data_IF_919828468544
#
_entry.id   IF_919828468544
#
_cell.length_a   1.000
_cell.length_b   1.000
_cell.length_c   1.000
_cell.angle_alpha   90.00
_cell.angle_beta   90.00
_cell.angle_gamma   90.00
#
_symmetry.space_group_name_H-M   'P 1'
#
loop_
_entity.id
_entity.type
_entity.pdbx_description
1 polymer ?
#
# COMPACT_ATOMS: atom_id res chain seq x y z
N UNK A 1 -31.66 -37.30 -65.27
CA UNK A 1 -32.00 -36.51 -64.00
C UNK A 1 -30.48 -36.31 -63.32
N UNK A 2 -30.48 -34.93 -63.62
CA UNK A 2 -29.48 -34.10 -63.26
C UNK A 2 -29.17 -33.61 -62.02
N UNK A 3 -28.43 -34.07 -61.15
CA UNK A 3 -28.17 -33.38 -59.41
C UNK A 3 -27.38 -32.03 -59.53
N UNK A 4 -28.04 -31.32 -58.87
CA UNK A 4 -27.38 -30.11 -58.95
C UNK A 4 -26.80 -29.92 -57.72
N UNK A 5 -25.40 -29.62 -57.54
CA UNK A 5 -24.31 -29.69 -56.87
C UNK A 5 -23.80 -28.24 -56.45
N UNK A 6 -24.51 -27.45 -55.60
CA UNK A 6 -24.27 -26.48 -54.81
C UNK A 6 -23.09 -26.41 -54.38
N UNK A 7 -21.79 -25.14 -54.87
CA UNK A 7 -21.27 -25.11 -53.87
C UNK A 7 -20.91 -24.50 -52.37
N UNK A 8 -20.57 -25.26 -51.30
CA UNK A 8 -20.71 -24.26 -50.28
C UNK A 8 -19.81 -23.30 -50.12
N UNK A 9 -19.83 -22.31 -49.76
CA UNK A 9 -19.23 -21.16 -49.10
C UNK A 9 -17.94 -21.25 -48.66
N UNK A 10 -16.56 -20.59 -48.98
CA UNK A 10 -15.81 -20.84 -47.79
C UNK A 10 -15.70 -20.01 -46.73
N UNK A 11 -15.45 -21.12 -45.19
CA UNK A 11 -15.14 -20.77 -44.22
C UNK A 11 -14.02 -19.56 -44.24
N UNK A 12 -14.97 -18.57 -43.69
CA UNK A 12 -13.70 -17.27 -43.05
C UNK A 12 -13.35 -17.40 -41.80
N UNK A 13 -12.02 -17.27 -41.75
CA UNK A 13 -10.71 -17.99 -40.73
C UNK A 13 -11.03 -16.37 -40.23
N UNK A 14 -11.75 -16.10 -38.87
CA UNK A 14 -11.55 -15.35 -38.26
C UNK A 14 -10.15 -15.08 -37.45
N UNK A 15 -9.38 -14.77 -37.77
CA UNK A 15 -8.17 -14.02 -36.92
C UNK A 15 -8.56 -13.91 -35.97
N UNK A 16 -8.74 -14.71 -34.60
CA UNK A 16 -8.45 -13.47 -33.58
C UNK A 16 -7.51 -12.47 -33.43
N UNK A 17 -7.72 -11.30 -33.74
CA UNK A 17 -6.50 -10.35 -33.48
C UNK A 17 -6.71 -10.59 -31.91
N UNK A 18 -5.55 -10.93 -31.17
CA UNK A 18 -5.34 -10.92 -29.73
C UNK A 18 -5.22 -9.00 -29.33
N UNK A 19 -6.08 -8.47 -28.72
CA UNK A 19 -6.40 -7.32 -28.32
C UNK A 19 -5.12 -6.90 -27.91
N UNK A 20 -4.16 -5.90 -28.91
CA UNK A 20 -2.73 -5.39 -28.67
C UNK A 20 -2.61 -4.69 -27.43
N UNK A 21 -1.05 -5.01 -26.94
CA UNK A 21 -0.51 -4.74 -25.75
C UNK A 21 -0.23 -2.91 -26.33
N UNK A 22 -1.71 -3.08 -26.81
CA UNK A 22 -1.57 -1.04 -26.80
C UNK A 22 -1.53 -0.66 -25.13
N UNK A 23 0.31 -0.37 -25.02
CA UNK A 23 0.49 0.86 -23.76
C UNK A 23 -0.12 0.87 -22.30
N UNK A 24 0.39 -0.19 -21.89
CA UNK A 24 0.17 -0.07 -20.35
C UNK A 24 0.46 1.37 -19.73
N UNK A 25 0.06 2.45 -20.09
CA UNK A 25 0.01 3.79 -19.00
C UNK A 25 0.12 3.47 -18.01
N UNK A 26 1.26 3.63 -17.37
CA UNK A 26 2.03 3.00 -16.13
C UNK A 26 1.00 3.85 -15.10
N UNK A 27 0.07 3.01 -14.47
CA UNK A 27 -0.73 3.59 -13.61
C UNK A 27 -0.15 4.33 -12.40
N UNK A 28 -0.27 5.17 -11.97
CA UNK A 28 0.13 5.39 -10.59
C UNK A 28 -0.72 5.06 -9.46
N UNK A 29 -0.49 3.90 -8.83
CA UNK A 29 -1.40 3.13 -7.80
C UNK A 29 -0.62 3.68 -6.34
N UNK A 30 -1.51 4.22 -5.34
CA UNK A 30 -1.16 3.88 -3.98
C UNK A 30 -2.24 2.95 -3.33
N UNK A 31 -1.07 2.13 -2.97
CA UNK A 31 -1.64 1.02 -2.57
C UNK A 31 -1.41 1.10 -0.77
N UNK A 32 -2.59 0.41 -0.17
CA UNK A 32 -2.90 0.48 0.88
C UNK A 32 -3.61 -1.30 2.09
N UNK A 33 -2.71 -1.93 3.13
CA UNK A 33 -3.38 -2.95 3.69
C UNK A 33 -4.01 -2.66 4.78
N UNK A 34 -4.58 -3.33 5.28
CA UNK A 34 -5.08 -3.37 6.41
C UNK A 34 -5.23 -5.24 6.95
N UNK A 35 -4.76 -5.89 8.32
CA UNK A 35 -4.76 -6.95 8.32
C UNK A 35 -4.57 -7.34 9.84
N UNK A 36 -5.34 -7.89 10.32
CA UNK A 36 -5.86 -8.77 11.72
C UNK A 36 -5.29 -10.07 11.66
N UNK A 37 -4.26 -10.07 12.63
CA UNK A 37 -3.92 -11.45 12.36
C UNK A 37 -4.25 -11.91 14.23
N UNK A 38 -4.63 -13.18 14.28
CA UNK A 38 -4.41 -13.57 15.44
C UNK A 38 -3.35 -14.78 15.73
N UNK A 39 -2.36 -14.54 16.76
CA UNK A 39 -1.09 -15.02 17.01
C UNK A 39 -0.71 -14.95 18.57
N UNK A 40 0.06 -16.60 18.89
CA UNK A 40 -0.32 -16.98 20.30
C UNK A 40 0.40 -15.76 21.09
N UNK A 41 1.91 -15.43 20.72
CA UNK A 41 2.53 -13.78 20.92
C UNK A 41 2.81 -13.15 20.04
N UNK A 42 1.78 -11.64 20.25
CA UNK A 42 2.03 -10.59 19.63
C UNK A 42 3.06 -10.10 19.29
N UNK A 43 3.88 -9.85 20.59
CA UNK A 43 5.21 -9.20 20.43
C UNK A 43 6.22 -9.72 19.94
N UNK A 44 6.44 -11.37 19.81
CA UNK A 44 7.44 -11.99 19.35
C UNK A 44 7.75 -12.19 17.71
N UNK A 45 6.16 -11.89 17.18
CA UNK A 45 5.39 -11.56 15.88
C UNK A 45 5.66 -10.89 14.99
N UNK A 46 5.27 -9.41 16.23
CA UNK A 46 5.41 -8.05 15.51
C UNK A 46 7.40 -7.63 15.07
N UNK A 47 8.15 -8.38 16.21
CA UNK A 47 9.81 -8.38 15.70
C UNK A 47 9.85 -9.47 14.85
N UNK A 48 9.52 -10.45 14.72
CA UNK A 48 10.02 -10.98 13.23
C UNK A 48 9.30 -11.20 12.11
N UNK A 49 8.45 -10.55 12.33
CA UNK A 49 7.49 -9.61 10.74
C UNK A 49 8.35 -8.15 10.64
N UNK A 50 8.85 -7.69 11.52
CA UNK A 50 10.01 -6.49 11.61
C UNK A 50 11.29 -6.75 10.70
N UNK A 51 11.81 -8.20 10.76
CA UNK A 51 13.01 -8.41 10.24
C UNK A 51 13.18 -8.96 8.22
N UNK A 52 11.50 -9.50 8.61
CA UNK A 52 10.97 -9.49 7.43
C UNK A 52 10.72 -8.35 6.43
N UNK A 53 9.90 -7.26 6.79
CA UNK A 53 9.67 -6.31 5.95
C UNK A 53 11.13 -5.46 5.98
N UNK A 54 12.17 -5.44 6.51
CA UNK A 54 13.56 -4.80 6.36
C UNK A 54 13.87 -6.24 5.15
N UNK A 55 13.93 -7.02 5.00
CA UNK A 55 14.57 -8.09 3.78
C UNK A 55 13.79 -7.86 2.49
N UNK A 56 12.58 -7.32 2.75
CA UNK A 56 11.70 -6.81 1.55
C UNK A 56 12.06 -5.38 1.17
N UNK A 57 12.94 -4.76 1.64
CA UNK A 57 13.55 -3.27 1.35
C UNK A 57 12.43 -1.89 2.16
N UNK A 58 11.87 -2.51 3.08
CA UNK A 58 10.57 -1.74 3.70
C UNK A 58 11.29 -1.44 5.01
N UNK A 59 10.36 -0.32 5.63
CA UNK A 59 10.85 0.11 6.62
C UNK A 59 9.53 0.59 7.63
N UNK A 60 9.75 0.50 9.09
CA UNK A 60 8.45 0.82 10.08
C UNK A 60 8.72 2.06 10.22
N UNK A 61 6.91 2.80 9.70
CA UNK A 61 6.74 4.04 9.96
C UNK A 61 6.09 4.39 11.67
N UNK A 62 5.36 3.35 12.17
CA UNK A 62 4.89 3.44 13.29
C UNK A 62 4.48 2.19 14.14
N UNK A 63 4.95 2.16 15.47
CA UNK A 63 4.26 0.96 15.89
C UNK A 63 4.22 1.28 17.31
N UNK A 64 2.84 0.64 17.83
CA UNK A 64 1.63 0.83 19.22
C UNK A 64 1.77 -0.59 19.33
N UNK A 65 2.64 -0.94 20.91
CA UNK A 65 2.61 -2.56 20.94
C UNK A 65 2.56 -3.12 19.86
N UNK A 66 1.69 -3.95 19.76
CA UNK A 66 1.70 -5.19 18.56
C UNK A 66 0.83 -4.67 17.17
N UNK A 67 0.54 -3.35 16.91
CA UNK A 67 0.08 -2.53 15.82
C UNK A 67 1.26 -2.18 15.13
N UNK A 68 1.70 -2.55 13.89
CA UNK A 68 2.59 -1.72 13.02
C UNK A 68 2.55 -1.32 11.81
N UNK A 69 2.52 -0.10 11.48
CA UNK A 69 2.15 0.26 9.98
C UNK A 69 3.99 0.31 9.63
N UNK A 70 4.10 -0.02 8.55
CA UNK A 70 4.85 -0.62 7.88
C UNK A 70 4.84 0.02 6.35
N UNK A 71 5.81 0.57 5.77
CA UNK A 71 5.86 1.05 4.29
C UNK A 71 6.94 -0.06 3.65
N UNK A 72 6.56 -0.64 2.14
CA UNK A 72 6.76 -1.36 2.03
C UNK A 72 7.53 -0.81 0.08
N UNK A 73 8.39 -0.95 -0.63
CA UNK A 73 8.19 -0.84 -1.65
C UNK A 73 6.69 -1.50 -2.63
N UNK A 74 6.50 -0.89 -3.25
CA UNK A 74 5.33 -1.04 -4.42
C UNK A 74 5.25 -2.78 -4.92
N UNK A 75 6.16 -2.52 -5.31
CA UNK A 75 6.14 -4.21 -6.33
C UNK A 75 6.01 -5.39 -5.20
N UNK A 76 6.60 -5.04 -3.76
CA UNK A 76 6.39 -6.21 -2.89
C UNK A 76 5.37 -6.37 -1.89
N UNK A 77 4.66 -5.05 -2.03
CA UNK A 77 3.77 -5.44 -1.13
C UNK A 77 2.66 -6.61 -1.05
N UNK A 78 1.85 -7.16 -2.21
CA UNK A 78 1.65 -8.71 -1.95
C UNK A 78 2.52 -9.62 -1.33
N UNK A 79 3.86 -9.43 -1.36
CA UNK A 79 4.61 -10.27 -0.81
C UNK A 79 4.67 -10.27 1.15
N UNK A 80 4.92 -9.03 1.39
CA UNK A 80 4.83 -8.19 2.60
C UNK A 80 3.24 -9.43 3.26
N UNK A 81 2.65 -8.48 2.50
CA UNK A 81 1.18 -8.76 2.81
C UNK A 81 0.89 -10.59 3.11
N UNK A 82 1.46 -11.23 2.58
CA UNK A 82 1.35 -12.79 2.58
C UNK A 82 2.19 -12.95 3.91
N UNK A 83 3.33 -12.80 3.82
CA UNK A 83 4.34 -12.49 4.93
C UNK A 83 3.72 -12.42 6.11
N UNK A 84 2.84 -11.46 6.26
CA UNK A 84 2.26 -11.08 7.53
C UNK A 84 1.08 -12.23 7.68
N UNK A 85 0.34 -12.15 7.07
CA UNK A 85 -0.66 -13.16 7.03
C UNK A 85 -0.32 -14.93 7.56
N UNK A 86 1.04 -14.95 6.75
CA UNK A 86 1.82 -16.53 7.26
C UNK A 86 1.63 -16.74 8.46
N UNK A 87 2.01 -15.73 9.53
CA UNK A 87 2.60 -16.00 11.17
C UNK A 87 1.52 -16.32 11.90
N UNK A 88 -0.04 -16.12 11.93
CA UNK A 88 -1.35 -16.91 12.44
C UNK A 88 -2.46 -16.73 11.42
N UNK A 89 -3.57 -16.81 12.47
CA UNK A 89 -5.13 -16.83 11.52
C UNK A 89 -5.44 -15.24 11.91
N UNK A 90 -5.55 -15.08 9.96
CA UNK A 90 -6.05 -14.04 9.74
C UNK A 90 -7.49 -13.79 10.17
N UNK A 91 -7.64 -12.78 10.64
CA UNK A 91 -9.22 -12.26 11.22
C UNK A 91 -9.97 -11.44 10.17
N UNK A 92 -9.84 -10.42 10.08
CA UNK A 92 -10.03 -9.28 8.74
C UNK A 92 -8.28 -8.98 7.84
N UNK A 93 -9.23 -8.60 6.48
CA UNK A 93 -8.43 -8.69 5.79
C UNK A 93 -8.60 -7.66 5.00
N UNK A 94 -8.34 -6.17 5.05
CA UNK A 94 -8.60 -5.45 3.57
C UNK A 94 -7.30 -4.64 2.71
N UNK A 95 -7.68 -4.68 1.52
CA UNK A 95 -6.54 -3.81 0.67
C UNK A 95 -7.56 -2.74 -0.55
N UNK A 96 -6.47 -2.09 -0.70
CA UNK A 96 -6.95 -0.51 -1.21
C UNK A 96 -6.18 -0.28 -2.47
N UNK A 97 -6.15 0.51 -3.65
CA UNK A 97 -5.74 0.92 -4.21
C UNK A 97 -6.08 1.75 -4.86
N UNK A 98 -5.49 3.37 -4.88
CA UNK A 98 -6.26 4.20 -5.43
C UNK A 98 -5.26 4.71 -6.50
N UNK A 99 -6.12 5.01 -7.93
CA UNK A 99 -5.65 5.82 -8.68
C UNK A 99 -5.12 7.13 -8.77
N UNK A 100 -3.85 7.64 -9.05
CA UNK A 100 -3.53 8.97 -8.38
C UNK A 100 -3.10 9.41 -9.88
N UNK A 101 -2.99 8.97 -11.21
CA UNK A 101 -2.54 9.13 -12.43
C UNK A 101 -2.73 10.54 -13.01
N UNK A 102 -4.34 10.60 -12.79
CA UNK A 102 -4.97 12.08 -13.84
C UNK A 102 -4.49 13.40 -12.37
N UNK A 103 -4.56 12.79 -11.33
CA UNK A 103 -3.66 13.81 -10.43
C UNK A 103 -2.32 14.03 -10.41
N UNK A 104 -1.50 13.21 -10.44
CA UNK A 104 -0.21 13.87 -10.51
C UNK A 104 0.42 14.42 -12.28
N UNK A 105 -0.25 13.62 -12.83
CA UNK A 105 -0.42 15.09 -14.54
C UNK A 105 -0.99 16.01 -14.21
N UNK A 106 -1.69 15.97 -13.76
CA UNK A 106 -2.48 17.42 -13.50
C UNK A 106 -1.53 18.53 -12.39
N UNK A 107 -1.28 18.12 -11.43
CA UNK A 107 -0.04 18.71 -10.80
C UNK A 107 1.05 19.18 -11.29
N UNK A 108 1.92 18.05 -12.77
CA UNK A 108 2.75 18.33 -13.29
C UNK A 108 2.66 19.73 -14.38
N UNK A 109 1.56 19.76 -15.00
CA UNK A 109 1.06 20.75 -15.75
C UNK A 109 0.74 21.91 -15.01
N UNK A 110 -0.08 22.36 -14.35
CA UNK A 110 -0.04 23.24 -13.13
C UNK A 110 1.16 24.24 -12.57
N UNK A 111 2.66 23.26 -12.48
CA UNK A 111 3.48 23.44 -11.86
C UNK A 111 4.43 24.84 -13.22
N UNK A 112 4.46 23.65 -14.09
CA UNK A 112 5.01 23.85 -15.50
C UNK A 112 4.35 25.65 -15.46
N UNK A 113 2.75 25.65 -15.51
CA UNK A 113 1.88 26.72 -16.16
C UNK A 113 2.46 28.12 -14.78
N UNK A 114 2.87 27.26 -13.64
CA UNK A 114 2.82 28.46 -12.39
C UNK A 114 4.35 28.86 -13.16
N UNK A 115 5.59 28.06 -13.58
CA UNK A 115 6.92 28.21 -13.10
C UNK A 115 6.85 29.35 -14.53
N UNK A 116 6.20 29.06 -15.78
CA UNK A 116 6.14 29.99 -17.12
C UNK A 116 5.45 31.79 -16.96
N UNK A 117 4.34 31.90 -15.85
CA UNK A 117 3.95 32.76 -15.13
C UNK A 117 5.09 33.63 -14.43
N UNK A 118 5.66 32.95 -13.58
CA UNK A 118 6.88 33.40 -12.80
C UNK A 118 8.13 34.17 -13.73
N UNK A 119 7.92 33.59 -14.45
CA UNK A 119 9.17 33.49 -15.74
C UNK A 119 8.99 35.03 -16.03
N UNK A 120 7.64 34.66 -16.92
CA UNK A 120 7.03 36.59 -17.41
C UNK A 120 6.75 37.36 -16.54
N UNK A 121 6.81 36.99 -15.32
CA UNK A 121 6.31 38.39 -14.00
C UNK A 121 7.96 39.10 -14.37
N UNK A 122 8.98 37.79 -13.64
CA UNK A 122 10.22 38.12 -13.79
C UNK A 122 11.38 38.90 -14.96
N UNK A 123 10.60 38.67 -16.34
CA UNK A 123 10.93 39.76 -17.27
C UNK A 123 9.98 41.17 -17.34
N UNK A 124 8.91 41.28 -16.58
CA UNK A 124 8.25 42.47 -16.43
C UNK A 124 8.91 43.00 -15.63
N UNK A 125 9.16 43.01 -14.57
CA UNK A 125 10.20 43.31 -12.75
C UNK A 125 11.18 43.96 -13.63
N UNK A 126 12.28 42.90 -14.62
CA UNK A 126 13.37 43.76 -15.04
C UNK A 126 13.32 45.23 -16.13
N UNK A 127 11.86 45.08 -16.47
CA UNK A 127 11.32 46.92 -17.43
C UNK A 127 11.12 47.58 -16.91
N UNK A 128 10.45 46.91 -15.11
CA UNK A 128 9.56 48.13 -14.45
C UNK A 128 10.55 49.41 -13.99
N UNK A 129 9.78 50.24 -14.02
CA UNK A 129 10.81 51.65 -13.66
C UNK A 129 10.11 52.45 -12.40
N UNK A 130 8.82 51.89 -11.91
CA UNK A 130 7.83 52.82 -11.54
C UNK A 130 8.39 51.61 -9.77
N UNK A 131 8.44 52.63 -8.81
CA UNK A 131 8.67 51.55 -8.02
C UNK A 131 6.93 50.66 -7.22
N UNK A 132 6.01 51.55 -7.66
CA UNK A 132 4.61 51.06 -7.03
C UNK A 132 3.95 49.49 -8.40
N UNK A 133 4.61 49.52 -9.38
CA UNK A 133 5.12 48.23 -10.27
C UNK A 133 5.50 47.24 -9.91
N UNK A 134 7.04 47.93 -9.50
CA UNK A 134 7.54 46.61 -8.69
C UNK A 134 6.93 46.18 -7.46
N UNK A 135 6.42 47.02 -6.92
CA UNK A 135 5.85 45.88 -5.52
C UNK A 135 5.09 45.36 -5.69
N UNK A 136 4.15 45.47 -6.78
CA UNK A 136 2.59 44.79 -7.28
C UNK A 136 3.34 43.66 -7.59
N UNK A 137 4.30 43.65 -8.84
CA UNK A 137 4.96 42.43 -9.15
C UNK A 137 6.01 41.38 -8.05
N UNK A 138 6.05 41.97 -6.97
CA UNK A 138 7.00 41.12 -6.36
C UNK A 138 6.02 40.64 -5.40
N UNK A 139 5.29 40.87 -5.11
CA UNK A 139 4.00 40.40 -3.80
C UNK A 139 2.99 39.52 -5.20
N UNK A 140 3.19 39.24 -6.41
CA UNK A 140 2.66 38.27 -6.96
C UNK A 140 3.86 37.11 -7.27
N UNK A 141 4.54 37.06 -7.66
CA UNK A 141 5.99 36.66 -7.59
C UNK A 141 6.27 35.96 -6.17
N UNK A 142 6.21 36.50 -5.61
CA UNK A 142 6.36 35.52 -3.49
C UNK A 142 4.55 34.59 -3.93
N UNK A 143 3.02 34.98 -4.07
CA UNK A 143 2.29 34.47 -4.56
C UNK A 143 2.57 32.96 -5.18
N UNK A 144 3.19 33.14 -6.23
CA UNK A 144 3.14 32.36 -7.21
C UNK A 144 4.23 31.52 -6.96
N UNK A 145 5.26 31.65 -6.22
CA UNK A 145 6.36 30.75 -5.60
C UNK A 145 5.52 29.84 -4.31
N UNK A 146 5.29 30.51 -4.09
CA UNK A 146 4.05 29.81 -2.57
C UNK A 146 3.11 28.63 -3.05
N UNK A 147 2.42 28.96 -4.22
CA UNK A 147 1.70 28.24 -5.10
C UNK A 147 2.72 26.92 -5.82
N UNK A 148 3.89 27.57 -6.01
CA UNK A 148 4.39 26.40 -6.71
C UNK A 148 5.14 25.42 -5.94
N UNK A 149 5.29 25.73 -4.39
CA UNK A 149 6.32 25.04 -3.43
C UNK A 149 5.28 23.89 -2.97
N UNK A 150 3.66 24.64 -2.70
CA UNK A 150 2.24 23.86 -2.27
C UNK A 150 2.60 22.52 -3.57
N UNK A 151 2.13 22.55 -4.85
CA UNK A 151 1.76 21.54 -5.76
C UNK A 151 3.26 20.83 -5.52
N UNK A 152 4.20 21.52 -5.59
CA UNK A 152 5.39 20.32 -5.72
C UNK A 152 5.57 19.33 -4.08
N UNK A 153 4.96 19.69 -3.44
CA UNK A 153 5.14 19.11 -2.35
C UNK A 153 4.14 18.01 -2.25
N UNK A 154 2.84 18.83 -2.67
CA UNK A 154 1.69 17.44 -3.40
C UNK A 154 2.33 17.00 -4.43
N UNK A 155 2.42 17.13 -5.34
CA UNK A 155 3.24 16.34 -6.42
C UNK A 155 4.40 15.06 -5.63
N UNK A 156 5.22 15.21 -4.50
CA UNK A 156 6.40 14.54 -4.41
C UNK A 156 5.69 13.67 -3.19
N UNK A 157 4.75 14.02 -2.47
CA UNK A 157 3.64 13.07 -1.86
C UNK A 157 3.13 11.86 -2.13
N UNK A 158 2.80 12.14 -3.32
CA UNK A 158 2.15 11.20 -3.90
C UNK A 158 3.06 10.51 -4.88
N UNK A 159 3.89 11.12 -5.45
CA UNK A 159 5.19 9.86 -5.65
C UNK A 159 5.38 8.63 -4.69
N UNK A 160 5.61 9.45 -3.25
CA UNK A 160 6.54 8.72 -1.93
C UNK A 160 5.43 7.90 -1.80
N UNK A 161 4.04 7.97 -1.97
CA UNK A 161 2.77 7.11 -1.71
C UNK A 161 2.46 6.35 -2.64
N UNK A 162 3.32 6.48 -3.83
CA UNK A 162 2.83 5.69 -5.21
C UNK A 162 4.07 4.22 -5.49
N UNK A 163 5.39 5.31 -4.75
CA UNK A 163 6.94 4.27 -4.55
C UNK A 163 6.70 3.18 -3.43
N UNK A 164 6.34 3.81 -2.13
CA UNK A 164 5.91 2.94 -1.10
C UNK A 164 4.60 2.60 -0.53
N UNK A 165 3.78 1.57 -1.03
CA UNK A 165 2.32 0.85 -0.08
C UNK A 165 2.75 1.11 1.33
N UNK A 166 2.11 1.26 2.08
CA UNK A 166 1.32 1.39 3.56
C UNK A 166 0.89 -0.01 4.09
N UNK A 167 1.42 -0.41 4.86
CA UNK A 167 0.58 -1.70 5.61
C UNK A 167 0.43 -1.59 6.60
N UNK A 168 -0.92 -1.55 6.97
CA UNK A 168 -1.15 -1.68 8.42
C UNK A 168 -1.57 -3.19 8.87
N UNK A 169 -0.65 -3.71 10.06
CA UNK A 169 -1.02 -4.88 11.34
C UNK A 169 -1.12 -5.11 12.43
N UNK A 170 -2.15 -5.51 12.62
CA UNK A 170 -2.31 -5.78 14.23
C UNK A 170 -2.40 -7.32 14.40
N UNK A 171 -1.50 -7.46 15.45
CA UNK A 171 -1.03 -9.08 15.87
C UNK A 171 -1.86 -9.03 17.19
N UNK A 172 -3.09 -9.81 16.96
CA UNK A 172 -3.66 -10.19 18.34
C UNK A 172 -3.66 -11.66 19.32
N UNK A 173 -3.88 -11.17 20.78
CA UNK A 173 -3.38 -12.64 21.30
C UNK A 173 -4.99 -13.17 21.04
N UNK A 174 -4.97 -14.39 20.69
CA UNK A 174 -6.54 -15.27 20.90
C UNK A 174 -7.87 -15.06 21.84
N UNK A 175 -8.96 -14.26 21.85
CA UNK A 175 -9.74 -14.29 22.77
C UNK A 175 -9.88 -15.58 23.52
N UNK A 176 -9.11 -15.41 24.50
CA UNK A 176 -9.18 -16.86 25.90
C UNK A 176 -8.08 -16.72 26.82
N UNK A 177 -8.61 -17.56 27.50
CA UNK A 177 -7.16 -18.00 28.32
C UNK A 177 -6.17 -18.14 27.35
N UNK A 178 -4.75 -18.04 27.77
CA UNK A 178 -3.95 -18.30 27.01
C UNK A 178 -3.55 -20.07 27.05
N UNK A 179 -2.93 -20.53 26.00
CA UNK A 179 -2.89 -22.13 26.06
C UNK A 179 -2.59 -22.21 27.21
N UNK A 180 -2.44 -23.92 28.08
CA UNK A 180 -1.78 -23.70 29.07
C UNK A 180 0.03 -23.93 28.15
N UNK A 181 0.78 -23.27 28.97
CA UNK A 181 2.37 -23.64 28.73
C UNK A 181 3.04 -24.41 29.48
N UNK A 182 2.81 -25.83 29.03
CA UNK A 182 2.81 -26.72 29.85
C UNK A 182 2.22 -27.86 29.49
N UNK A 183 3.63 -30.01 30.03
CA UNK A 183 2.36 -30.51 29.74
C UNK A 183 0.85 -30.53 30.72
N UNK A 184 0.20 -30.95 30.06
CA UNK A 184 -1.16 -30.91 30.26
C UNK A 184 -1.25 -30.88 31.87
N UNK A 185 -1.07 -29.77 32.47
CA UNK A 185 -1.60 -29.84 33.88
C UNK A 185 -2.09 -28.80 34.56
N UNK A 186 -3.27 -29.36 35.38
CA UNK A 186 -4.37 -28.98 35.89
C UNK A 186 -3.84 -27.30 36.66
N UNK A 187 -4.66 -26.08 36.52
CA UNK A 187 -4.18 -24.93 37.46
C UNK A 187 -3.82 -25.16 38.90
N UNK A 188 -4.69 -26.45 39.39
CA UNK A 188 -4.64 -26.77 40.72
C UNK A 188 -3.27 -27.49 41.04
N UNK A 189 -2.29 -27.53 41.97
CA UNK A 189 -1.47 -28.44 41.91
C UNK A 189 -1.33 -29.36 42.77
N UNK A 190 -2.53 -29.69 43.61
CA UNK A 190 -3.03 -31.01 43.89
C UNK A 190 -3.28 -31.76 43.34
N UNK A 191 -3.89 -31.16 42.22
CA UNK A 191 -4.35 -32.32 41.05
C UNK A 191 -3.52 -32.98 40.34
N UNK A 192 -2.44 -32.44 40.09
CA UNK A 192 -0.95 -32.82 39.21
C UNK A 192 -0.52 -33.89 40.29
N UNK A 193 -0.61 -33.98 41.61
CA UNK A 193 0.16 -34.57 42.31
C UNK A 193 -1.06 -35.92 42.71
N UNK A 194 -2.08 -35.67 42.24
CA UNK A 194 -3.10 -37.27 42.14
C UNK A 194 -3.21 -37.83 40.53
N UNK A 195 -2.05 -38.36 40.54
CA UNK A 195 -2.24 -38.94 39.51
C UNK A 195 -3.37 -40.28 39.25
N UNK A 196 -4.06 -39.63 37.75
CA UNK A 196 -5.67 -40.19 37.55
C UNK A 196 -5.29 -42.24 37.30
N UNK A 197 -3.70 -42.50 37.19
CA UNK A 197 -3.49 -43.66 37.28
C UNK A 197 -3.62 -44.03 38.80
N UNK A 198 -3.86 -43.40 39.82
CA UNK A 198 -3.75 -44.45 41.67
C UNK A 198 -5.51 -44.62 41.68
N UNK A 199 -6.17 -44.02 40.72
CA UNK A 199 -7.80 -44.33 40.76
C UNK A 199 -8.34 -45.31 39.62
N UNK A 200 -7.36 -45.90 38.69
CA UNK A 200 -7.82 -46.93 37.96
C UNK A 200 -7.58 -48.49 38.42
N UNK A 201 -6.76 -48.58 39.26
CA UNK A 201 -6.00 -49.61 39.84
C UNK A 201 -6.77 -50.08 40.89
N UNK A 202 -8.07 -50.00 41.65
CA UNK A 202 -9.05 -50.02 42.55
C UNK A 202 -10.23 -50.87 42.06
N UNK A 203 -10.56 -50.55 40.94
CA UNK A 203 -12.01 -50.92 40.47
C UNK A 203 -11.81 -52.69 39.73
#
# INVERSE_FOLDING_TARGET
>A
ALADARPSPPASKSSGEAPGESGREERLLIQRGELDVEVARPDDVAKAFLVRVKELGGHLASQRGASLVVRVPAERFDEAFAVAGGFGRVLRESREASDVTEEFVDLGIRIDTALKARDRLLGVLQKAERIEDILKVEAELRRLTEEIERLEGRRKFLADQVALATLEVLFRAPDGPPPPSGPAGSRFAWINQVGVESLMENF
#
